data_IF_488293840979
#
_entry.id   IF_488293840979
#
_cell.length_a   1.000
_cell.length_b   1.000
_cell.length_c   1.000
_cell.angle_alpha   90.00
_cell.angle_beta   90.00
_cell.angle_gamma   90.00
#
_symmetry.space_group_name_H-M   'P 1'
#
loop_
_entity.id
_entity.type
_entity.pdbx_description
1 polymer ?
#
# COMPACT_ATOMS: atom_id res chain seq x y z
N UNK A 1 -77.60 19.87 -28.11
CA UNK A 1 -77.04 19.25 -27.06
C UNK A 1 -75.79 20.17 -27.16
N UNK A 2 -75.16 20.53 -26.18
CA UNK A 2 -74.47 21.57 -25.64
C UNK A 2 -72.65 20.72 -25.67
N UNK A 3 -71.80 21.10 -26.40
CA UNK A 3 -70.55 21.34 -26.39
C UNK A 3 -70.13 22.07 -25.06
N UNK A 4 -69.99 21.61 -23.86
CA UNK A 4 -69.21 22.15 -23.03
C UNK A 4 -67.75 21.71 -22.30
N UNK A 5 -66.72 22.36 -22.66
CA UNK A 5 -65.61 22.25 -22.49
C UNK A 5 -65.33 21.94 -20.67
N UNK A 6 -64.74 21.05 -20.24
CA UNK A 6 -64.65 20.94 -18.93
C UNK A 6 -62.89 20.81 -19.00
N UNK A 7 -62.27 22.16 -18.07
CA UNK A 7 -61.74 22.55 -18.12
C UNK A 7 -60.80 21.79 -16.79
N UNK A 8 -59.66 21.19 -17.05
CA UNK A 8 -58.71 20.66 -15.95
C UNK A 8 -58.14 22.04 -15.35
N UNK A 9 -58.34 21.96 -13.55
CA UNK A 9 -57.62 22.70 -12.95
C UNK A 9 -56.38 21.80 -12.32
N UNK A 10 -55.07 22.04 -12.76
CA UNK A 10 -54.34 21.76 -12.29
C UNK A 10 -53.62 22.51 -10.96
N UNK A 11 -54.24 21.45 -10.07
CA UNK A 11 -53.42 22.29 -8.72
C UNK A 11 -52.47 21.70 -8.53
N UNK A 12 -51.39 22.69 -8.50
CA UNK A 12 -50.11 22.37 -8.19
C UNK A 12 -49.85 22.89 -6.23
N UNK A 13 -49.59 20.81 -6.32
CA UNK A 13 -49.35 20.83 -4.69
C UNK A 13 -47.89 21.66 -4.57
N UNK A 14 -47.30 22.58 -4.65
CA UNK A 14 -46.20 23.18 -4.02
C UNK A 14 -46.01 22.29 -2.53
N UNK A 15 -45.61 21.50 -2.11
CA UNK A 15 -45.36 20.68 -1.17
C UNK A 15 -43.84 21.62 -0.73
N UNK A 16 -43.99 22.68 0.60
CA UNK A 16 -43.53 23.11 1.03
C UNK A 16 -41.70 21.91 1.38
N UNK A 17 -40.74 21.90 0.60
CA UNK A 17 -39.81 21.35 0.70
C UNK A 17 -39.12 21.99 2.06
N UNK A 18 -39.28 21.42 3.23
CA UNK A 18 -38.60 22.43 4.64
C UNK A 18 -37.44 21.92 4.34
N UNK A 19 -37.17 23.64 3.99
CA UNK A 19 -35.58 23.79 4.56
C UNK A 19 -35.00 22.89 5.59
N UNK A 20 -34.39 22.40 5.28
CA UNK A 20 -33.56 21.37 6.70
C UNK A 20 -33.16 22.43 7.51
N UNK A 21 -33.96 22.71 8.85
CA UNK A 21 -33.05 23.78 9.50
C UNK A 21 -31.64 23.26 9.88
N UNK A 22 -30.59 24.42 9.25
CA UNK A 22 -29.31 24.53 10.14
C UNK A 22 -29.07 24.40 11.63
N UNK A 23 -28.53 22.97 12.10
CA UNK A 23 -28.51 22.57 13.64
C UNK A 23 -27.68 23.89 14.25
N UNK A 24 -28.01 24.54 14.98
CA UNK A 24 -27.47 25.87 16.04
C UNK A 24 -26.19 25.05 16.58
N UNK A 25 -26.30 24.17 17.01
CA UNK A 25 -24.69 23.81 17.12
C UNK A 25 -23.61 23.57 16.08
N UNK A 26 -23.99 23.84 15.00
CA UNK A 26 -22.85 24.33 13.75
C UNK A 26 -22.80 25.90 13.55
N UNK A 27 -23.88 26.55 14.04
CA UNK A 27 -23.63 27.75 13.67
C UNK A 27 -23.28 28.47 14.94
N UNK A 28 -22.86 28.08 16.26
CA UNK A 28 -22.47 28.44 17.43
C UNK A 28 -21.12 27.29 17.47
N UNK A 29 -20.67 26.53 16.71
CA UNK A 29 -18.93 26.13 16.91
C UNK A 29 -18.73 26.39 15.52
N UNK A 30 -19.31 26.62 14.57
CA UNK A 30 -18.51 27.42 13.46
C UNK A 30 -17.63 28.32 13.92
N UNK A 31 -18.44 29.43 15.33
CA UNK A 31 -17.19 30.08 15.77
C UNK A 31 -15.87 29.92 16.94
N UNK A 32 -16.20 28.89 17.86
CA UNK A 32 -15.68 28.40 18.98
C UNK A 32 -14.80 27.41 18.60
N UNK A 33 -15.30 26.49 17.39
CA UNK A 33 -14.61 25.08 17.18
C UNK A 33 -14.29 25.37 16.13
N UNK A 34 -14.06 26.19 15.00
CA UNK A 34 -14.03 26.06 13.44
C UNK A 34 -13.59 24.72 13.28
N UNK A 35 -12.49 23.98 13.67
CA UNK A 35 -12.27 22.35 13.39
C UNK A 35 -12.64 21.80 13.24
N UNK A 36 -13.11 21.31 14.39
CA UNK A 36 -13.96 20.49 14.71
C UNK A 36 -15.27 20.49 14.32
N UNK A 37 -15.73 21.55 13.44
CA UNK A 37 -17.37 21.55 12.64
C UNK A 37 -16.36 21.17 10.90
N UNK A 38 -15.02 21.32 10.91
CA UNK A 38 -14.81 21.25 9.20
C UNK A 38 -14.53 19.42 9.13
N UNK A 39 -13.95 18.84 10.22
CA UNK A 39 -13.60 17.72 10.47
C UNK A 39 -14.97 17.03 10.26
N UNK A 40 -15.71 17.19 11.27
CA UNK A 40 -17.26 16.48 10.71
C UNK A 40 -17.51 16.56 9.05
N UNK A 41 -17.39 17.58 8.66
CA UNK A 41 -18.22 17.81 7.32
C UNK A 41 -17.21 16.74 6.42
N UNK A 42 -15.87 16.52 6.60
CA UNK A 42 -14.93 16.01 6.05
C UNK A 42 -15.16 14.31 6.48
N UNK A 43 -16.00 14.15 7.31
CA UNK A 43 -16.26 13.04 7.77
C UNK A 43 -17.11 12.37 7.27
N UNK A 44 -16.76 10.47 6.96
CA UNK A 44 -18.14 9.76 6.32
C UNK A 44 -19.46 9.92 7.44
N UNK A 45 -19.47 10.32 8.48
CA UNK A 45 -20.19 10.67 9.21
C UNK A 45 -20.94 11.69 9.01
N UNK A 46 -21.00 12.84 8.04
CA UNK A 46 -21.34 13.62 7.74
C UNK A 46 -22.94 13.98 6.95
N UNK A 47 -23.05 12.43 6.42
CA UNK A 47 -24.15 12.29 5.53
C UNK A 47 -25.16 11.28 6.53
N UNK A 48 -24.51 10.81 7.24
CA UNK A 48 -24.78 9.50 8.22
C UNK A 48 -25.43 9.81 9.86
N UNK A 49 -24.94 10.94 10.26
CA UNK A 49 -25.01 11.25 11.94
C UNK A 49 -24.89 12.99 12.04
N UNK A 50 -24.89 13.54 12.81
CA UNK A 50 -24.70 14.93 13.43
C UNK A 50 -24.20 15.25 14.31
N UNK A 51 -24.19 15.99 15.37
CA UNK A 51 -23.13 16.60 16.13
C UNK A 51 -24.17 15.81 17.43
N UNK A 52 -25.70 15.85 17.17
CA UNK A 52 -26.47 15.26 18.65
C UNK A 52 -26.80 14.07 18.31
N UNK A 53 -26.09 13.13 17.19
CA UNK A 53 -26.18 11.88 17.50
C UNK A 53 -25.38 11.04 18.08
N UNK A 54 -24.01 11.87 18.28
CA UNK A 54 -23.15 11.46 18.86
C UNK A 54 -22.88 11.78 20.59
N UNK A 55 -23.07 13.40 20.15
CA UNK A 55 -23.09 14.52 21.58
C UNK A 55 -24.31 14.47 22.31
N UNK A 56 -25.47 14.08 21.93
CA UNK A 56 -26.76 14.49 22.44
C UNK A 56 -26.81 15.96 22.61
N UNK A 57 -27.62 16.01 23.33
CA UNK A 57 -27.82 17.82 23.53
C UNK A 57 -29.12 18.50 22.62
N UNK A 58 -29.22 19.87 22.62
CA UNK A 58 -30.38 20.01 21.59
C UNK A 58 -30.17 20.70 20.79
N UNK A 59 -30.25 20.83 19.10
CA UNK A 59 -29.97 20.99 18.24
C UNK A 59 -30.85 22.32 17.95
N UNK A 60 -31.88 22.94 18.61
CA UNK A 60 -32.35 23.99 18.47
C UNK A 60 -32.38 25.04 19.26
N UNK A 61 -31.51 24.95 20.46
CA UNK A 61 -31.34 25.76 21.32
C UNK A 61 -30.24 26.88 20.70
N UNK A 62 -30.45 27.56 21.48
CA UNK A 62 -29.94 29.23 20.91
C UNK A 62 -28.42 29.65 22.15
N UNK A 63 -28.71 29.02 23.20
CA UNK A 63 -27.95 29.08 24.35
C UNK A 63 -27.02 27.86 24.05
N UNK A 64 -26.06 28.36 25.20
CA UNK A 64 -25.05 27.01 25.47
C UNK A 64 -25.44 26.01 26.51
N UNK A 65 -26.40 26.72 27.52
CA UNK A 65 -26.60 25.51 28.17
C UNK A 65 -27.90 24.74 28.16
N UNK A 66 -28.56 25.34 27.11
CA UNK A 66 -30.02 24.69 26.65
C UNK A 66 -29.06 23.46 25.16
N UNK A 67 -28.14 24.09 24.37
CA UNK A 67 -27.90 22.98 23.50
C UNK A 67 -26.95 21.81 23.96
N UNK A 68 -25.87 22.50 25.27
CA UNK A 68 -25.44 21.32 26.23
C UNK A 68 -26.25 20.79 27.35
N UNK A 69 -27.69 21.08 27.02
CA UNK A 69 -28.35 19.83 28.38
C UNK A 69 -27.83 19.47 28.70
N UNK A 70 -27.58 18.81 29.89
CA UNK A 70 -27.43 17.21 30.52
C UNK A 70 -29.43 15.99 30.51
N UNK A 71 -30.26 16.61 30.54
CA UNK A 71 -30.99 16.48 30.34
C UNK A 71 -31.56 16.30 28.86
N UNK A 72 -30.76 16.21 27.89
CA UNK A 72 -31.04 15.72 26.87
C UNK A 72 -29.59 15.00 26.20
N UNK A 73 -28.93 14.02 27.41
CA UNK A 73 -28.24 13.27 27.10
C UNK A 73 -26.78 13.67 26.88
N UNK A 74 -26.47 15.12 26.81
CA UNK A 74 -25.45 15.67 26.17
C UNK A 74 -24.58 15.17 26.82
N UNK A 75 -23.22 14.75 26.13
CA UNK A 75 -21.81 14.27 26.50
C UNK A 75 -20.81 15.02 25.84
N UNK A 76 -19.77 16.11 26.53
CA UNK A 76 -18.75 16.47 25.83
C UNK A 76 -17.58 15.95 25.44
N UNK A 77 -17.20 15.34 26.14
CA UNK A 77 -16.24 13.85 26.13
C UNK A 77 -15.99 12.59 26.21
N UNK A 78 -15.77 11.56 26.11
CA UNK A 78 -16.06 10.08 25.74
C UNK A 78 -14.69 9.11 26.48
N UNK A 79 -15.25 8.51 27.57
CA UNK A 79 -14.05 7.84 27.92
C UNK A 79 -13.83 6.48 26.72
N UNK A 80 -12.77 5.76 27.02
CA UNK A 80 -12.70 4.82 25.88
C UNK A 80 -13.72 3.59 25.62
N UNK A 81 -14.40 3.37 26.76
CA UNK A 81 -15.51 2.38 27.19
C UNK A 81 -16.50 3.58 26.57
N UNK A 82 -16.77 4.55 27.11
CA UNK A 82 -17.88 5.07 26.22
C UNK A 82 -18.07 5.67 24.48
N UNK A 83 -16.79 5.52 24.19
CA UNK A 83 -16.66 5.96 22.81
C UNK A 83 -17.55 4.36 22.43
N UNK A 84 -16.58 2.99 22.79
CA UNK A 84 -16.70 1.60 21.75
C UNK A 84 -18.48 1.61 22.17
N UNK A 85 -19.00 2.16 23.08
CA UNK A 85 -20.55 1.96 23.30
C UNK A 85 -21.65 2.59 22.41
N UNK A 86 -20.96 3.44 22.49
CA UNK A 86 -21.73 4.98 21.35
C UNK A 86 -21.32 4.53 19.83
N UNK A 87 -20.03 3.65 19.27
CA UNK A 87 -19.93 3.39 18.01
C UNK A 87 -20.90 2.11 17.71
N UNK A 88 -20.59 1.12 18.89
CA UNK A 88 -21.90 0.63 18.86
C UNK A 88 -22.84 -0.03 18.93
N UNK A 89 -23.82 1.20 19.16
CA UNK A 89 -24.78 1.50 18.70
C UNK A 89 -25.71 1.68 17.89
N UNK A 90 -24.46 2.05 16.73
CA UNK A 90 -25.20 1.92 15.42
C UNK A 90 -24.18 0.85 14.63
N UNK A 91 -23.13 0.73 14.92
CA UNK A 91 -22.28 -0.53 13.99
C UNK A 91 -22.55 -1.77 14.41
N UNK A 92 -23.03 -2.27 15.44
CA UNK A 92 -23.35 -2.82 15.78
C UNK A 92 -25.25 -3.59 15.15
N UNK A 93 -25.76 -3.05 14.89
CA UNK A 93 -26.95 -2.67 14.08
C UNK A 93 -26.93 -3.29 12.64
N UNK A 94 -27.26 -4.51 12.34
CA UNK A 94 -27.32 -5.17 11.23
C UNK A 94 -27.80 -4.26 9.97
N UNK A 95 -29.21 -3.90 10.55
CA UNK A 95 -30.19 -2.85 9.37
C UNK A 95 -29.80 -1.60 8.68
N UNK A 96 -28.94 -1.07 9.66
CA UNK A 96 -28.56 0.12 10.04
C UNK A 96 -26.77 0.05 8.70
N UNK A 97 -26.03 -0.95 9.52
CA UNK A 97 -24.82 -1.40 8.45
C UNK A 97 -24.94 -2.24 7.43
N UNK A 98 -25.98 -2.50 6.74
CA UNK A 98 -26.40 -3.51 5.49
C UNK A 98 -26.71 -2.02 4.61
N UNK A 99 -27.57 -1.36 4.81
CA UNK A 99 -28.24 0.22 4.49
C UNK A 99 -26.82 0.94 3.57
N UNK A 100 -25.78 0.89 4.51
CA UNK A 100 -24.45 1.62 3.49
C UNK A 100 -23.48 0.33 3.27
N UNK A 101 -23.59 -1.00 2.74
CA UNK A 101 -22.93 -1.92 2.72
C UNK A 101 -21.87 -2.17 3.84
N UNK A 102 -22.12 -2.37 5.21
CA UNK A 102 -20.95 -2.67 5.76
C UNK A 102 -21.01 -3.96 6.63
N UNK A 103 -20.10 -4.75 7.16
CA UNK A 103 -19.99 -5.72 7.89
C UNK A 103 -20.41 -4.85 9.78
N UNK A 104 -21.64 -5.78 9.31
CA UNK A 104 -22.14 -5.29 11.21
C UNK A 104 -21.75 -5.92 12.27
N UNK A 105 -20.69 -7.25 11.99
CA UNK A 105 -19.69 -7.93 12.96
C UNK A 105 -18.93 -7.35 13.37
N UNK A 106 -18.60 -6.39 12.69
CA UNK A 106 -16.84 -5.12 13.58
C UNK A 106 -16.83 -5.02 15.00
N UNK A 107 -18.00 -4.94 15.40
CA UNK A 107 -18.39 -4.41 17.11
C UNK A 107 -18.16 -5.45 17.77
N UNK A 108 -18.46 -6.70 17.31
CA UNK A 108 -18.70 -8.06 17.56
C UNK A 108 -16.91 -9.31 17.67
N UNK A 109 -16.55 -8.57 16.54
CA UNK A 109 -15.15 -8.92 16.63
C UNK A 109 -14.31 -7.78 17.31
N UNK A 110 -14.39 -6.64 17.49
CA UNK A 110 -13.43 -5.99 18.50
C UNK A 110 -13.64 -6.29 20.16
N UNK A 111 -14.98 -6.45 20.38
CA UNK A 111 -15.24 -6.95 21.58
C UNK A 111 -15.11 -7.92 22.13
N UNK A 112 -14.73 -9.16 21.21
CA UNK A 112 -13.91 -10.28 21.33
C UNK A 112 -12.28 -10.73 21.20
N UNK A 113 -11.43 -9.18 21.03
CA UNK A 113 -10.31 -8.96 20.67
C UNK A 113 -9.79 -8.96 22.06
N UNK A 114 -8.83 -8.89 22.56
CA UNK A 114 -7.80 -8.66 23.36
C UNK A 114 -7.92 -6.71 23.86
N UNK A 115 -7.75 -6.18 22.94
CA UNK A 115 -7.92 -4.73 23.04
C UNK A 115 -9.69 -4.43 23.83
N UNK A 116 -10.38 -5.20 23.12
CA UNK A 116 -12.45 -4.73 23.11
C UNK A 116 -12.21 -5.17 25.33
N UNK A 117 -11.86 -6.55 25.38
CA UNK A 117 -11.62 -6.74 26.46
C UNK A 117 -10.42 -6.06 27.78
N UNK A 118 -10.25 -5.65 26.89
CA UNK A 118 -9.19 -4.27 28.25
C UNK A 118 -9.60 -3.36 27.88
N UNK A 119 -10.37 -2.93 27.10
CA UNK A 119 -10.60 -1.60 26.99
C UNK A 119 -12.54 -1.93 28.17
N UNK A 120 -13.12 -2.77 27.77
CA UNK A 120 -14.18 -2.84 28.84
C UNK A 120 -13.91 -2.98 30.17
N UNK A 121 -12.79 -3.71 30.12
CA UNK A 121 -12.19 -3.33 31.60
C UNK A 121 -11.91 -2.30 32.42
N UNK A 122 -11.50 -1.12 31.64
CA UNK A 122 -11.37 -0.01 32.05
C UNK A 122 -10.03 0.22 31.84
N UNK A 123 -9.20 -0.34 31.05
CA UNK A 123 -7.68 0.01 31.02
C UNK A 123 -7.35 1.04 30.04
N UNK A 124 -7.32 1.94 30.95
CA UNK A 124 -7.05 3.52 29.92
C UNK A 124 -6.05 3.54 28.90
N UNK A 125 -5.16 2.23 28.38
CA UNK A 125 -3.79 2.43 27.51
C UNK A 125 -4.70 1.35 26.17
N UNK A 126 -5.95 0.35 26.66
CA UNK A 126 -6.88 -0.17 25.54
C UNK A 126 -7.46 1.05 24.64
N UNK A 127 -7.14 0.56 23.46
CA UNK A 127 -7.70 1.50 22.42
C UNK A 127 -8.93 1.04 22.33
N UNK A 128 -9.92 2.36 22.11
CA UNK A 128 -11.29 1.56 21.18
C UNK A 128 -11.42 2.10 19.49
N UNK A 129 -12.39 2.51 19.25
CA UNK A 129 -13.03 3.00 17.72
C UNK A 129 -11.79 4.27 17.75
N UNK A 130 -12.21 5.18 18.47
CA UNK A 130 -11.67 6.36 17.95
C UNK A 130 -10.26 6.37 18.26
N UNK A 131 -9.45 5.60 18.80
CA UNK A 131 -7.74 5.65 18.79
C UNK A 131 -7.35 5.12 17.43
N UNK A 132 -8.08 4.78 17.01
CA UNK A 132 -7.61 4.09 15.33
C UNK A 132 -8.42 4.68 14.51
N UNK A 133 -9.65 5.37 14.28
CA UNK A 133 -10.26 5.72 13.16
C UNK A 133 -10.05 7.64 13.77
N UNK A 134 -9.60 8.04 15.00
CA UNK A 134 -10.08 8.98 15.34
C UNK A 134 -11.62 9.98 15.77
N UNK A 135 -11.90 10.55 16.19
CA UNK A 135 -13.13 11.10 16.61
C UNK A 135 -13.94 12.06 15.79
N UNK A 136 -13.45 12.93 14.83
CA UNK A 136 -14.59 14.34 14.45
C UNK A 136 -14.49 14.11 12.39
N UNK A 137 -12.80 13.72 12.50
CA UNK A 137 -12.50 13.47 10.90
C UNK A 137 -12.36 11.92 10.81
N UNK A 138 -13.34 11.27 10.76
CA UNK A 138 -13.74 9.67 10.34
C UNK A 138 -13.77 9.58 9.09
N UNK A 139 -12.53 8.83 8.34
CA UNK A 139 -12.19 8.89 7.23
C UNK A 139 -12.48 7.31 7.06
N UNK A 140 -13.04 7.30 5.88
CA UNK A 140 -13.26 5.88 4.70
C UNK A 140 -11.57 4.91 4.69
N UNK A 141 -11.52 3.78 5.32
CA UNK A 141 -9.95 3.02 5.31
C UNK A 141 -9.36 3.13 3.60
N UNK A 142 -10.39 3.62 2.51
CA UNK A 142 -10.09 3.84 1.18
C UNK A 142 -9.35 5.24 0.98
N UNK A 143 -9.67 5.76 1.86
CA UNK A 143 -9.11 7.23 1.47
C UNK A 143 -7.83 7.59 2.13
N UNK A 144 -6.77 7.79 1.18
CA UNK A 144 -5.41 7.68 1.17
C UNK A 144 -4.60 8.65 2.55
N UNK A 145 -5.40 9.35 2.99
CA UNK A 145 -5.52 10.44 4.33
C UNK A 145 -6.03 10.19 5.52
N UNK A 146 -6.36 8.67 5.47
CA UNK A 146 -6.67 7.83 6.88
C UNK A 146 -6.37 6.97 7.54
N UNK A 147 -6.08 7.32 8.98
CA UNK A 147 -5.32 6.98 9.55
C UNK A 147 -4.99 5.49 9.34
N UNK A 148 -6.45 4.84 9.16
CA UNK A 148 -6.93 3.36 9.00
C UNK A 148 -6.38 3.13 7.57
N UNK A 149 -5.87 3.96 6.54
CA UNK A 149 -6.01 3.72 5.39
C UNK A 149 -4.31 2.56 5.51
N UNK A 150 -4.38 1.12 4.19
CA UNK A 150 -3.76 0.06 4.68
C UNK A 150 -2.13 0.90 4.30
N UNK A 151 -1.70 2.01 3.91
CA UNK A 151 -0.43 2.45 3.77
C UNK A 151 0.09 2.83 5.25
N UNK A 152 -0.64 3.36 6.21
CA UNK A 152 -0.86 3.64 7.22
C UNK A 152 -1.22 2.97 8.84
N UNK A 153 -1.32 1.65 8.19
CA UNK A 153 -2.13 0.26 9.36
C UNK A 153 -0.24 -0.05 9.83
N UNK A 154 0.48 0.06 9.42
CA UNK A 154 1.92 -0.37 10.67
C UNK A 154 2.03 0.71 11.45
N UNK A 155 2.23 1.79 10.97
CA UNK A 155 2.37 3.18 11.61
C UNK A 155 1.31 3.10 12.45
N UNK A 156 0.22 3.03 12.73
CA UNK A 156 -0.91 3.19 13.39
C UNK A 156 -0.87 2.12 14.94
N UNK A 157 -0.76 0.58 14.42
CA UNK A 157 -0.48 -0.39 15.36
C UNK A 157 1.02 0.02 15.76
N UNK A 158 1.89 0.23 15.40
CA UNK A 158 3.42 1.00 16.12
C UNK A 158 3.26 1.98 17.08
N UNK A 159 2.08 3.14 16.81
CA UNK A 159 1.86 4.08 18.42
C UNK A 159 1.75 3.32 19.41
N UNK A 160 1.24 2.10 19.58
CA UNK A 160 1.58 1.41 20.87
C UNK A 160 2.40 0.77 20.90
N UNK A 161 2.36 -1.02 19.81
CA UNK A 161 2.92 -1.98 19.76
C UNK A 161 4.69 -1.80 19.76
N UNK A 162 5.08 -0.70 19.15
CA UNK A 162 6.51 -0.01 19.49
C UNK A 162 6.72 0.78 20.72
N UNK A 163 5.48 1.04 21.49
CA UNK A 163 6.06 2.02 22.30
C UNK A 163 6.28 1.06 23.87
N UNK A 164 7.29 0.71 24.37
CA UNK A 164 7.68 0.16 26.03
C UNK A 164 6.65 0.88 26.87
N UNK A 165 6.54 2.23 26.99
CA UNK A 165 5.53 2.77 28.24
C UNK A 165 4.46 2.09 28.02
N UNK A 166 3.84 1.71 26.86
CA UNK A 166 2.24 1.55 26.76
C UNK A 166 2.48 -0.13 26.43
N UNK A 167 3.35 -0.72 26.30
CA UNK A 167 3.34 -2.41 25.90
C UNK A 167 3.85 -3.04 27.64
N UNK A 168 4.99 -2.53 28.40
CA UNK A 168 5.63 -3.19 28.97
C UNK A 168 5.04 -3.54 30.14
N UNK A 169 3.70 -3.42 31.01
CA UNK A 169 3.01 -4.48 31.53
C UNK A 169 2.14 -5.57 31.48
N UNK A 170 2.28 -5.10 29.62
CA UNK A 170 1.51 -6.70 28.74
C UNK A 170 2.53 -7.51 28.64
N UNK A 171 3.71 -7.50 28.75
CA UNK A 171 5.06 -8.28 28.43
C UNK A 171 5.31 -8.73 26.97
N UNK A 172 4.31 -7.95 26.11
CA UNK A 172 4.50 -7.84 24.48
C UNK A 172 6.35 -7.90 24.00
N UNK A 173 6.43 -8.24 23.08
CA UNK A 173 7.71 -7.26 22.20
C UNK A 173 7.12 -5.97 22.06
N UNK A 174 8.38 -4.96 21.38
CA UNK A 174 7.86 -3.90 21.34
C UNK A 174 8.75 -3.65 19.70
N UNK A 175 9.40 -5.04 19.23
CA UNK A 175 10.17 -4.82 18.10
C UNK A 175 9.40 -4.99 16.90
N UNK A 176 8.03 -5.13 17.02
CA UNK A 176 7.43 -6.43 15.64
C UNK A 176 7.16 -5.14 14.46
N UNK A 177 7.31 -3.76 14.54
CA UNK A 177 7.40 -3.30 13.35
C UNK A 177 9.02 -3.25 12.58
N UNK A 178 10.22 -3.53 13.69
CA UNK A 178 11.09 -3.17 13.27
C UNK A 178 11.33 -4.73 12.43
N UNK A 179 11.25 -6.03 13.24
CA UNK A 179 10.70 -7.14 12.21
C UNK A 179 10.13 -7.44 11.14
N UNK A 180 8.90 -6.40 10.96
CA UNK A 180 8.01 -6.43 9.94
C UNK A 180 9.06 -5.70 8.63
N UNK A 181 9.14 -4.45 9.02
CA UNK A 181 9.88 -3.79 7.77
C UNK A 181 10.90 -4.91 7.27
N UNK A 182 11.70 -5.65 8.51
CA UNK A 182 12.98 -6.10 8.17
C UNK A 182 12.76 -7.47 7.09
N UNK A 183 11.44 -8.28 7.71
CA UNK A 183 10.92 -9.29 6.46
C UNK A 183 10.98 -8.86 5.14
N UNK A 184 10.20 -9.70 4.12
CA UNK A 184 10.18 -9.73 3.02
C UNK A 184 8.57 -8.97 2.82
N UNK A 185 7.98 -9.03 3.76
CA UNK A 185 6.31 -8.83 3.53
C UNK A 185 6.79 -6.96 3.90
N UNK A 186 7.63 -6.56 4.96
CA UNK A 186 7.75 -5.18 4.72
C UNK A 186 8.59 -4.77 3.72
N UNK A 187 9.53 -5.75 3.34
CA UNK A 187 10.27 -4.92 1.77
C UNK A 187 9.09 -4.78 0.78
N UNK A 188 8.25 -5.25 0.43
CA UNK A 188 7.46 -5.41 -0.65
C UNK A 188 6.45 -4.16 0.02
N UNK A 189 5.88 -3.60 0.54
CA UNK A 189 5.15 -2.85 1.85
C UNK A 189 6.08 -1.57 1.64
N UNK A 190 7.65 -1.70 1.37
CA UNK A 190 8.40 -0.11 1.61
C UNK A 190 8.71 0.45 -0.16
N UNK A 191 7.92 -0.53 -0.88
CA UNK A 191 8.56 -0.58 -2.26
C UNK A 191 8.20 0.61 -3.20
N UNK A 192 9.24 1.18 -3.87
CA UNK A 192 9.04 2.15 -4.78
C UNK A 192 8.06 2.08 -6.01
N UNK A 193 7.63 1.14 -6.14
CA UNK A 193 6.73 0.21 -7.13
C UNK A 193 5.27 0.09 -6.26
N UNK A 194 4.44 1.31 -6.71
CA UNK A 194 3.02 1.43 -5.91
C UNK A 194 2.11 0.54 -6.39
N UNK A 195 2.57 -0.73 -7.51
CA UNK A 195 1.47 -1.77 -7.85
C UNK A 195 1.92 -3.08 -6.95
N UNK A 196 3.39 -3.21 -6.71
CA UNK A 196 3.94 -3.75 -5.94
C UNK A 196 3.93 -4.02 -4.12
N UNK A 197 4.04 -2.25 -3.97
CA UNK A 197 3.33 -1.49 -2.53
C UNK A 197 1.86 -2.13 -1.97
N UNK A 198 1.04 -2.29 -3.16
CA UNK A 198 -0.82 -2.56 -2.68
C UNK A 198 -0.95 -3.93 -2.66
N UNK A 199 0.05 -4.74 -3.17
CA UNK A 199 0.08 -6.84 -2.70
C UNK A 199 0.62 -6.54 -1.50
N UNK A 200 1.47 -5.76 -0.50
CA UNK A 200 2.03 -5.95 1.09
C UNK A 200 1.18 -6.57 1.58
N UNK A 201 1.08 -7.47 2.40
CA UNK A 201 -0.23 -7.93 3.67
C UNK A 201 0.59 -6.42 4.72
N UNK A 202 -0.35 -6.07 5.29
CA UNK A 202 0.02 -5.48 6.70
C UNK A 202 -0.55 -5.81 7.88
N UNK A 203 0.05 -5.74 9.00
CA UNK A 203 -0.66 -5.84 10.21
C UNK A 203 -2.16 -7.06 10.31
N UNK A 204 -2.92 -5.96 9.88
CA UNK A 204 -4.59 -6.46 9.89
C UNK A 204 -4.34 -7.59 9.09
N UNK A 205 -4.19 -7.37 7.97
CA UNK A 205 -3.84 -9.06 7.06
C UNK A 205 -3.95 -10.26 7.95
N UNK A 206 -2.73 -10.07 8.58
CA UNK A 206 -2.94 -11.73 9.44
C UNK A 206 -3.84 -11.37 10.96
N UNK A 207 -3.28 -10.11 11.77
CA UNK A 207 -4.20 -10.51 12.69
C UNK A 207 -6.33 -9.88 13.26
N UNK A 208 -6.51 -9.51 11.99
CA UNK A 208 -7.78 -9.01 11.71
C UNK A 208 -7.88 -7.73 12.18
N UNK A 209 -8.59 -6.79 11.14
CA UNK A 209 -8.43 -5.29 11.48
C UNK A 209 -9.56 -4.82 12.97
N UNK A 210 -10.35 -5.32 13.27
CA UNK A 210 -11.14 -5.55 14.49
C UNK A 210 -11.38 -6.28 15.63
N UNK A 211 -10.90 -7.45 15.21
CA UNK A 211 -10.33 -8.84 15.83
C UNK A 211 -9.43 -8.68 16.31
N UNK A 212 -7.86 -8.31 16.20
CA UNK A 212 -6.52 -7.93 16.68
C UNK A 212 -5.86 -8.96 17.35
N UNK A 213 -6.56 -10.35 16.76
CA UNK A 213 -6.81 -11.22 17.44
C UNK A 213 -5.16 -11.93 18.15
N UNK A 214 -4.96 -12.17 19.80
CA UNK A 214 -3.89 -12.46 19.72
C UNK A 214 -3.55 -13.71 19.54
N UNK A 215 -1.96 -14.54 20.07
CA UNK A 215 -1.68 -15.50 19.00
C UNK A 215 -2.13 -16.92 20.11
N UNK A 216 -3.34 -16.92 20.00
CA UNK A 216 -3.73 -18.56 19.89
C UNK A 216 -4.43 -18.96 18.66
N UNK A 217 -3.58 -18.68 17.61
CA UNK A 217 -2.49 -19.19 16.97
C UNK A 217 -2.89 -21.30 16.76
N UNK A 218 -4.02 -21.78 17.20
CA UNK A 218 -3.47 -22.49 16.28
C UNK A 218 -3.54 -23.22 15.14
N UNK A 219 -3.45 -22.32 14.20
CA UNK A 219 -2.28 -22.67 13.49
C UNK A 219 -2.00 -20.78 12.83
N UNK A 220 -0.33 -20.85 12.89
CA UNK A 220 -0.07 -19.43 12.06
C UNK A 220 -0.34 -19.44 10.52
N UNK A 221 0.00 -21.28 10.23
CA UNK A 221 -0.37 -21.77 9.16
C UNK A 221 -1.36 -21.43 7.86
N UNK A 222 -2.54 -20.89 9.56
CA UNK A 222 -3.39 -20.93 8.82
C UNK A 222 -3.98 -19.56 7.96
N UNK A 223 -3.07 -18.77 9.03
CA UNK A 223 -3.31 -17.31 8.43
C UNK A 223 -2.33 -17.32 7.06
N UNK A 224 -0.74 -17.64 6.43
CA UNK A 224 -0.35 -17.93 5.66
C UNK A 224 -0.42 -18.72 4.31
N UNK A 225 -1.81 -19.58 4.69
CA UNK A 225 -2.36 -20.25 3.54
C UNK A 225 -3.20 -19.53 2.87
N UNK A 226 -4.14 -18.75 3.21
CA UNK A 226 -4.83 -17.80 2.54
C UNK A 226 -4.01 -16.94 1.53
N UNK A 227 -2.56 -16.75 1.36
CA UNK A 227 -2.13 -16.20 0.32
C UNK A 227 -1.03 -17.61 -0.39
N UNK A 228 -0.15 -18.17 0.26
CA UNK A 228 0.45 -19.26 0.23
C UNK A 228 0.34 -20.53 0.04
N UNK A 229 -1.04 -20.66 -0.63
CA UNK A 229 -1.48 -22.18 -0.89
C UNK A 229 -0.84 -23.17 -1.50
N UNK A 230 0.52 -22.98 -2.42
CA UNK A 230 0.85 -24.15 -2.70
C UNK A 230 1.92 -24.34 -2.00
N UNK A 231 2.61 -23.58 -1.68
CA UNK A 231 3.70 -23.77 -0.05
C UNK A 231 2.75 -24.87 0.86
N UNK A 232 1.48 -24.49 1.32
CA UNK A 232 0.90 -25.03 2.56
C UNK A 232 0.86 -26.53 1.77
N UNK A 233 0.31 -26.73 0.33
CA UNK A 233 -0.15 -27.72 -0.14
C UNK A 233 1.06 -28.62 -0.41
N UNK A 234 2.10 -28.62 -0.67
CA UNK A 234 3.50 -28.65 -0.40
C UNK A 234 4.00 -29.34 0.62
N UNK A 235 3.87 -28.72 1.78
CA UNK A 235 4.50 -29.00 3.08
C UNK A 235 3.77 -29.95 3.53
N UNK A 236 2.31 -29.98 3.35
CA UNK A 236 1.05 -30.93 3.66
C UNK A 236 0.69 -32.02 2.82
N UNK A 237 1.60 -32.33 1.35
CA UNK A 237 1.73 -33.68 0.67
C UNK A 237 3.18 -33.97 0.78
N UNK A 238 4.29 -33.56 1.42
CA UNK A 238 5.69 -33.79 1.12
C UNK A 238 6.42 -34.53 2.23
N UNK A 239 7.21 -34.74 2.96
CA UNK A 239 8.20 -34.94 3.26
C UNK A 239 7.99 -35.23 5.01
N UNK A 240 7.56 -33.80 5.10
CA UNK A 240 6.98 -33.53 6.60
C UNK A 240 5.39 -33.55 6.95
N UNK A 241 4.78 -34.39 5.85
CA UNK A 241 3.23 -34.56 6.10
C UNK A 241 2.91 -35.04 7.21
N UNK A 242 3.88 -36.64 7.56
CA UNK A 242 3.74 -37.24 8.29
C UNK A 242 3.92 -36.80 9.88
N UNK A 243 5.13 -36.21 10.11
CA UNK A 243 5.43 -35.49 11.31
C UNK A 243 4.09 -34.08 11.18
N UNK A 244 3.80 -33.16 10.16
CA UNK A 244 2.65 -32.52 10.82
C UNK A 244 1.54 -32.76 11.50
N UNK A 245 1.14 -33.51 10.67
CA UNK A 245 -0.23 -34.23 10.92
C UNK A 245 -0.20 -35.51 12.55
N UNK A 246 1.27 -35.54 12.82
CA UNK A 246 1.55 -35.99 14.34
C UNK A 246 1.48 -34.86 15.30
N UNK A 247 2.21 -34.56 15.05
CA UNK A 247 3.05 -33.44 15.92
C UNK A 247 2.28 -31.91 15.68
N UNK A 248 1.81 -31.44 14.73
CA UNK A 248 1.57 -30.06 14.82
C UNK A 248 2.79 -29.09 13.95
N UNK A 249 3.93 -30.16 13.63
CA UNK A 249 5.58 -29.12 13.38
C UNK A 249 6.04 -30.69 12.52
N UNK A 250 7.13 -29.87 11.55
CA UNK A 250 7.14 -28.78 10.94
C UNK A 250 6.15 -27.83 10.21
N UNK A 251 5.75 -27.02 11.40
CA UNK A 251 5.11 -25.56 10.70
C UNK A 251 5.59 -24.48 10.02
N UNK A 252 4.53 -23.53 9.32
CA UNK A 252 5.59 -22.42 8.55
C UNK A 252 6.37 -21.53 9.71
N UNK A 253 6.14 -21.02 10.71
CA UNK A 253 6.74 -20.35 11.46
C UNK A 253 8.32 -21.42 12.30
N UNK A 254 8.17 -22.47 12.00
CA UNK A 254 9.67 -23.41 12.56
C UNK A 254 10.07 -23.29 12.00
N UNK A 255 10.06 -22.66 10.58
CA UNK A 255 11.13 -22.66 9.69
C UNK A 255 11.82 -20.90 9.35
N UNK A 256 9.89 -19.89 9.25
CA UNK A 256 10.34 -19.06 9.29
C UNK A 256 9.78 -18.16 10.04
N UNK A 257 9.97 -16.85 10.46
CA UNK A 257 9.69 -16.11 11.15
C UNK A 257 8.32 -15.18 10.93
N UNK A 258 7.47 -15.29 12.18
CA UNK A 258 6.37 -14.72 12.08
C UNK A 258 6.18 -13.34 11.83
N UNK A 259 7.14 -12.53 12.20
CA UNK A 259 6.98 -11.05 11.59
C UNK A 259 8.38 -10.96 10.45
N UNK A 260 9.52 -11.57 11.28
CA UNK A 260 10.54 -11.11 10.08
C UNK A 260 10.41 -12.27 9.24
N UNK A 261 9.67 -12.48 8.66
CA UNK A 261 9.38 -13.53 6.88
C UNK A 261 10.46 -13.37 6.29
N UNK A 262 11.29 -14.83 6.24
CA UNK A 262 12.62 -14.36 5.63
C UNK A 262 12.45 -15.20 4.34
N UNK A 263 12.94 -14.59 3.35
CA UNK A 263 13.30 -15.62 2.09
C UNK A 263 13.92 -16.16 1.51
N UNK A 264 14.28 -17.27 1.53
CA UNK A 264 15.84 -17.70 1.26
C UNK A 264 16.38 -17.28 1.59
N UNK A 265 16.94 -17.36 2.87
CA UNK A 265 18.01 -17.27 3.44
C UNK A 265 18.17 -18.07 4.94
N UNK A 266 19.45 -18.63 5.54
CA UNK A 266 19.42 -19.44 6.69
C UNK A 266 18.49 -20.62 6.32
N UNK A 267 18.29 -21.77 5.26
CA UNK A 267 18.04 -22.27 5.34
C UNK A 267 18.64 -23.46 5.58
N UNK A 268 20.00 -23.50 5.53
CA UNK A 268 20.93 -24.41 6.46
C UNK A 268 21.06 -24.60 7.79
N UNK A 269 20.90 -23.72 8.70
CA UNK A 269 20.70 -23.58 9.82
C UNK A 269 19.10 -23.51 10.31
N UNK A 270 18.11 -23.86 9.65
CA UNK A 270 16.76 -23.57 9.68
C UNK A 270 16.72 -25.11 10.23
N UNK A 271 16.78 -26.37 8.85
CA UNK A 271 16.89 -27.60 8.73
C UNK A 271 18.10 -28.10 10.18
N UNK A 272 18.80 -28.12 10.37
CA UNK A 272 19.76 -28.51 11.15
C UNK A 272 18.88 -28.33 12.46
N UNK A 273 17.92 -27.90 13.13
CA UNK A 273 17.60 -27.85 14.64
C UNK A 273 16.29 -29.38 14.48
N UNK A 274 16.71 -29.98 13.23
CA UNK A 274 15.81 -31.34 13.54
C UNK A 274 16.71 -32.47 12.68
N UNK A 275 17.66 -31.66 11.80
CA UNK A 275 18.17 -32.42 10.77
C UNK A 275 19.76 -32.15 10.99
N UNK A 276 20.13 -32.90 12.46
CA UNK A 276 21.60 -32.61 12.82
C UNK A 276 23.03 -33.69 12.62
N UNK A 277 22.39 -34.72 12.25
CA UNK A 277 23.30 -35.95 12.47
C UNK A 277 23.89 -35.99 10.85
N UNK A 278 24.93 -36.22 10.83
CA UNK A 278 25.79 -36.10 9.17
C UNK A 278 25.24 -37.37 8.05
N UNK A 279 24.47 -38.00 8.90
CA UNK A 279 23.92 -39.27 8.13
C UNK A 279 22.90 -39.09 7.75
N UNK A 280 22.09 -38.21 8.27
CA UNK A 280 20.86 -38.21 7.84
C UNK A 280 20.56 -37.69 6.46
N UNK A 281 19.49 -38.74 5.87
CA UNK A 281 18.82 -38.47 4.38
C UNK A 281 19.10 -37.09 4.09
N UNK A 282 18.37 -36.83 4.99
CA UNK A 282 17.92 -35.23 4.75
C UNK A 282 19.28 -33.89 4.33
N UNK A 283 20.16 -34.33 5.12
CA UNK A 283 21.32 -33.58 4.95
C UNK A 283 21.95 -32.77 3.38
N UNK A 284 21.68 -33.66 2.44
CA UNK A 284 22.49 -33.82 1.22
C UNK A 284 21.08 -32.65 0.41
N UNK A 285 19.76 -33.18 0.58
CA UNK A 285 18.34 -32.13 0.32
C UNK A 285 18.51 -30.69 0.92
N UNK A 286 19.07 -30.65 1.93
CA UNK A 286 19.30 -29.35 2.88
C UNK A 286 20.38 -28.15 2.35
N UNK A 287 21.74 -29.68 2.03
CA UNK A 287 22.42 -28.01 0.94
C UNK A 287 22.25 -28.11 -0.32
N UNK A 288 21.77 -29.17 -1.00
CA UNK A 288 21.70 -28.91 -2.40
C UNK A 288 20.10 -27.54 -2.45
N UNK A 289 19.38 -27.66 -1.49
CA UNK A 289 18.37 -26.69 -1.28
C UNK A 289 18.74 -25.62 -1.37
N UNK A 290 19.53 -25.26 -0.15
CA UNK A 290 20.19 -23.70 0.21
C UNK A 290 21.09 -23.38 -1.27
N UNK A 291 22.15 -24.20 -1.76
CA UNK A 291 22.89 -23.90 -2.57
C UNK A 291 22.13 -23.37 -3.61
N UNK A 292 20.64 -23.78 -4.27
CA UNK A 292 19.86 -23.60 -5.10
C UNK A 292 19.26 -22.23 -4.90
N UNK A 293 18.48 -22.20 -4.09
CA UNK A 293 17.85 -21.09 -3.17
C UNK A 293 18.34 -19.98 -3.47
N UNK A 294 19.43 -20.21 -2.90
CA UNK A 294 20.25 -18.88 -2.34
C UNK A 294 20.97 -18.17 -3.38
N UNK A 295 21.53 -18.98 -4.21
CA UNK A 295 22.09 -18.85 -5.66
C UNK A 295 21.08 -18.01 -6.64
N UNK A 296 20.29 -18.74 -7.00
CA UNK A 296 18.89 -18.03 -7.82
C UNK A 296 18.52 -16.84 -6.92
N UNK A 297 18.11 -16.08 -6.08
CA UNK A 297 17.78 -15.13 -5.34
C UNK A 297 19.21 -14.04 -5.45
N UNK A 298 20.62 -14.63 -5.40
CA UNK A 298 21.41 -13.77 -5.67
C UNK A 298 21.44 -12.94 -7.15
N UNK A 299 21.03 -14.12 -8.44
CA UNK A 299 20.81 -13.49 -9.60
C UNK A 299 19.92 -12.62 -9.67
N UNK A 300 18.65 -12.78 -8.82
CA UNK A 300 17.77 -12.25 -8.74
C UNK A 300 18.00 -10.39 -8.34
N UNK A 301 18.29 -10.40 -7.38
CA UNK A 301 19.03 -9.24 -6.59
C UNK A 301 19.94 -8.44 -7.83
N UNK A 302 20.68 -9.15 -8.42
CA UNK A 302 21.50 -8.43 -9.38
C UNK A 302 21.21 -7.95 -10.79
N UNK A 303 19.58 -8.94 -11.12
CA UNK A 303 18.60 -8.17 -12.03
C UNK A 303 17.94 -7.15 -11.38
N UNK A 304 17.24 -7.46 -10.32
CA UNK A 304 16.70 -6.16 -9.71
C UNK A 304 17.43 -4.76 -9.90
N UNK A 305 18.46 -4.88 -9.57
CA UNK A 305 19.73 -3.90 -9.70
C UNK A 305 19.57 -3.03 -11.37
N UNK A 306 20.04 -4.57 -12.04
CA UNK A 306 20.26 -3.83 -13.26
C UNK A 306 18.63 -3.15 -13.91
N UNK A 307 17.70 -3.65 -13.94
CA UNK A 307 16.26 -3.10 -13.96
C UNK A 307 16.44 -1.35 -13.91
N UNK A 308 16.23 -1.80 -12.13
CA UNK A 308 16.56 -0.02 -11.63
C UNK A 308 16.98 0.92 -12.18
N UNK A 309 18.34 0.50 -12.62
CA UNK A 309 18.83 1.60 -13.71
C UNK A 309 18.57 1.74 -14.95
N UNK A 310 17.02 1.23 -15.19
CA UNK A 310 16.94 1.48 -16.50
C UNK A 310 15.26 2.59 -16.35
N UNK A 311 15.49 3.84 -16.42
CA UNK A 311 14.33 4.99 -16.48
C UNK A 311 13.42 5.15 -17.90
N UNK A 312 13.92 4.65 -19.02
CA UNK A 312 12.89 4.82 -19.83
C UNK A 312 12.12 3.89 -20.28
N UNK A 313 11.23 3.78 -20.06
CA UNK A 313 9.93 2.41 -19.89
C UNK A 313 9.45 2.31 -21.33
N UNK A 314 9.09 3.96 -21.97
CA UNK A 314 8.63 4.48 -23.43
C UNK A 314 9.36 3.81 -24.71
N UNK A 315 10.53 3.58 -24.48
CA UNK A 315 11.20 2.89 -25.43
C UNK A 315 11.40 1.46 -25.97
N UNK A 316 11.37 1.21 -26.67
CA UNK A 316 11.31 -0.40 -27.53
C UNK A 316 11.73 -1.44 -26.08
N UNK A 317 12.76 -1.43 -25.84
CA UNK A 317 13.44 -1.60 -24.40
C UNK A 317 13.46 -1.53 -23.53
N UNK A 318 12.60 -0.69 -22.62
CA UNK A 318 11.65 -0.82 -21.65
C UNK A 318 10.60 -1.43 -21.98
N UNK A 319 9.69 -1.26 -22.59
CA UNK A 319 8.66 -2.49 -22.96
C UNK A 319 9.01 -3.89 -22.54
N UNK A 320 10.37 -4.23 -23.40
CA UNK A 320 10.82 -5.66 -23.28
C UNK A 320 11.18 -6.28 -21.80
N UNK A 321 12.23 -5.04 -21.48
CA UNK A 321 12.28 -5.22 -20.06
C UNK A 321 11.33 -5.06 -18.84
N UNK A 322 10.44 -4.59 -19.13
CA UNK A 322 9.31 -4.48 -18.63
C UNK A 322 8.40 -5.96 -18.45
N UNK A 323 8.11 -6.37 -20.06
CA UNK A 323 7.33 -7.75 -19.92
C UNK A 323 8.17 -9.04 -19.54
N UNK A 324 9.81 -8.80 -19.64
CA UNK A 324 10.39 -10.06 -19.04
C UNK A 324 10.52 -9.72 -17.39
N UNK A 325 10.49 -8.72 -16.95
CA UNK A 325 10.50 -8.69 -15.70
C UNK A 325 9.23 -8.82 -15.09
N UNK A 326 7.50 -9.24 -15.47
CA UNK A 326 6.88 -9.12 -15.42
C UNK A 326 6.65 -11.36 -15.53
N UNK A 327 7.53 -11.66 -16.03
CA UNK A 327 7.75 -12.90 -16.34
C UNK A 327 8.41 -13.55 -15.04
N UNK A 328 9.53 -12.74 -15.17
CA UNK A 328 10.71 -13.28 -13.65
C UNK A 328 10.05 -13.29 -12.68
N UNK A 329 9.27 -12.15 -12.49
CA UNK A 329 8.41 -12.10 -11.09
C UNK A 329 7.58 -13.20 -10.85
N UNK A 330 6.68 -13.49 -11.83
CA UNK A 330 5.89 -15.31 -11.95
C UNK A 330 6.92 -16.36 -11.74
N UNK A 331 8.06 -16.36 -12.29
CA UNK A 331 9.11 -17.01 -12.28
C UNK A 331 9.74 -17.53 -10.84
N UNK A 332 10.01 -16.63 -10.28
CA UNK A 332 10.83 -16.31 -8.78
C UNK A 332 9.57 -16.64 -7.82
N UNK A 333 8.02 -16.51 -7.95
CA UNK A 333 7.02 -17.01 -7.18
C UNK A 333 7.10 -18.05 -7.01
N UNK A 334 6.96 -18.84 -8.37
CA UNK A 334 6.55 -20.54 -8.99
C UNK A 334 8.10 -21.07 -8.27
N UNK A 335 8.86 -20.33 -8.10
CA UNK A 335 10.24 -21.07 -7.68
C UNK A 335 10.35 -21.57 -6.12
N UNK A 336 10.21 -20.02 -5.43
CA UNK A 336 9.85 -19.99 -4.42
C UNK A 336 8.44 -21.23 -3.78
N UNK A 337 7.51 -21.65 -4.23
CA UNK A 337 6.34 -22.16 -4.15
C UNK A 337 6.97 -24.00 -4.47
N UNK A 338 7.73 -24.34 -5.21
CA UNK A 338 8.29 -25.65 -5.66
C UNK A 338 9.43 -25.47 -4.56
N UNK A 339 10.04 -24.52 -3.80
CA UNK A 339 11.45 -24.88 -3.32
C UNK A 339 10.34 -25.59 -1.92
N UNK A 340 9.28 -25.26 -1.39
CA UNK A 340 8.64 -26.32 -0.76
C UNK A 340 8.03 -27.43 -0.50
N UNK A 341 8.21 -28.14 -1.99
CA UNK A 341 7.85 -29.42 -2.59
C UNK A 341 9.32 -30.16 -1.33
N UNK A 342 10.41 -29.58 -1.36
CA UNK A 342 11.65 -30.00 -1.35
C UNK A 342 12.33 -31.48 -2.41
N UNK A 343 11.32 -31.30 -3.09
CA UNK A 343 12.01 -32.36 -4.28
C UNK A 343 13.42 -31.61 -5.85
N UNK A 344 14.25 -32.08 -5.33
CA UNK A 344 15.31 -31.32 -6.23
C UNK A 344 15.57 -31.04 -7.72
N UNK A 345 14.64 -32.24 -8.22
CA UNK A 345 13.99 -31.96 -9.74
C UNK A 345 13.30 -31.01 -10.39
N UNK A 346 12.40 -30.88 -9.31
CA UNK A 346 11.19 -29.89 -9.68
C UNK A 346 11.87 -28.80 -9.88
N UNK A 347 12.78 -28.03 -8.15
CA UNK A 347 12.83 -26.97 -7.97
C UNK A 347 14.35 -26.69 -9.19
N UNK A 348 15.12 -27.83 -9.72
CA UNK A 348 16.36 -27.57 -10.52
C UNK A 348 15.47 -27.14 -11.97
N UNK A 349 14.09 -28.07 -12.51
CA UNK A 349 13.67 -26.89 -13.56
C UNK A 349 12.97 -25.39 -13.24
N UNK A 350 12.40 -25.40 -12.11
CA UNK A 350 11.81 -24.21 -12.20
C UNK A 350 12.99 -23.23 -12.01
N UNK A 351 14.76 -23.28 -11.30
CA UNK A 351 15.20 -22.49 -11.36
C UNK A 351 16.20 -21.87 -12.83
N UNK A 352 16.58 -23.21 -14.03
CA UNK A 352 16.47 -23.49 -14.94
C UNK A 352 15.66 -22.49 -16.11
N UNK A 353 14.35 -22.04 -15.63
CA UNK A 353 13.65 -21.25 -16.68
C UNK A 353 13.67 -19.82 -16.31
N UNK A 354 13.73 -19.80 -14.95
CA UNK A 354 14.20 -18.48 -14.10
C UNK A 354 15.33 -17.96 -14.77
N UNK A 355 16.33 -18.51 -14.68
CA UNK A 355 17.77 -18.34 -15.04
C UNK A 355 17.67 -17.41 -16.91
N UNK A 356 17.16 -18.79 -17.58
CA UNK A 356 16.72 -18.72 -19.04
C UNK A 356 15.81 -17.11 -19.28
N UNK A 357 15.14 -16.80 -18.17
CA UNK A 357 14.71 -15.00 -18.32
C UNK A 357 15.82 -13.90 -17.95
N UNK A 358 16.24 -14.56 -17.03
CA UNK A 358 17.72 -13.57 -16.42
C UNK A 358 18.63 -13.64 -17.09
N UNK A 359 18.92 -14.02 -18.03
CA UNK A 359 19.99 -14.70 -19.35
C UNK A 359 19.28 -13.43 -20.32
N UNK A 360 18.04 -13.62 -20.24
CA UNK A 360 17.43 -12.52 -21.42
C UNK A 360 17.29 -11.42 -21.34
N UNK A 361 17.13 -10.95 -20.34
CA UNK A 361 17.20 -9.72 -19.62
C UNK A 361 19.01 -8.72 -19.44
N UNK A 362 19.54 -9.84 -19.37
CA UNK A 362 20.82 -9.78 -19.20
C UNK A 362 21.49 -9.10 -21.03
N UNK A 363 21.18 -10.13 -21.91
CA UNK A 363 21.25 -9.65 -23.28
C UNK A 363 20.62 -8.51 -23.82
N UNK A 364 19.25 -8.46 -23.39
CA UNK A 364 18.99 -7.27 -24.12
C UNK A 364 19.72 -6.07 -23.58
N UNK A 365 20.25 -5.92 -22.19
CA UNK A 365 20.80 -4.69 -21.54
C UNK A 365 22.71 -4.58 -22.35
N UNK A 366 22.84 -5.39 -22.71
CA UNK A 366 24.01 -5.41 -23.19
C UNK A 366 24.24 -4.98 -25.15
N UNK A 367 23.04 -5.33 -25.66
CA UNK A 367 22.76 -5.25 -27.13
C UNK A 367 23.00 -3.42 -27.41
N UNK A 368 22.66 -2.68 -26.44
CA UNK A 368 23.09 -1.02 -26.22
C UNK A 368 23.84 -0.75 -26.52
N UNK A 369 25.40 -1.26 -25.07
CA UNK A 369 26.22 -0.69 -25.27
C UNK A 369 26.94 -0.83 -26.13
N UNK A 370 26.77 -1.51 -27.18
CA UNK A 370 27.69 -1.62 -28.77
C UNK A 370 27.17 -0.84 -29.71
N UNK A 371 25.74 -0.50 -29.66
CA UNK A 371 24.74 0.73 -30.82
C UNK A 371 24.78 2.06 -30.11
N UNK A 372 25.31 2.57 -28.87
CA UNK A 372 25.23 3.37 -27.95
C UNK A 372 26.69 4.33 -28.84
N UNK A 373 27.72 3.48 -28.73
CA UNK A 373 29.23 3.70 -29.71
C UNK A 373 28.92 4.04 -31.23
N UNK A 374 28.33 3.05 -31.51
CA UNK A 374 27.83 3.21 -32.94
C UNK A 374 27.47 4.22 -33.48
N UNK A 375 26.23 4.94 -32.99
CA UNK A 375 25.87 6.47 -33.38
C UNK A 375 25.82 7.38 -33.09
N UNK A 376 27.07 7.78 -32.32
CA UNK A 376 27.45 9.11 -31.69
C UNK A 376 28.56 9.70 -32.93
N UNK A 377 29.43 8.66 -33.24
CA UNK A 377 30.56 8.82 -33.40
C UNK A 377 30.45 9.39 -35.13
N UNK A 378 29.63 9.05 -35.68
CA UNK A 378 29.53 9.64 -37.12
C UNK A 378 28.43 10.11 -37.39
N UNK A 379 27.44 10.67 -36.27
CA UNK A 379 26.46 11.83 -36.49
C UNK A 379 27.40 13.17 -35.93
N UNK A 380 28.43 13.02 -34.91
CA UNK A 380 29.26 13.90 -34.44
C UNK A 380 29.88 13.99 -35.58
N UNK A 381 30.67 13.75 -36.35
CA UNK A 381 31.61 13.80 -37.36
C UNK A 381 30.80 14.59 -38.13
N UNK A 382 29.22 14.11 -39.21
CA UNK A 382 28.52 14.56 -39.77
C UNK A 382 27.94 16.28 -39.13
N UNK A 383 27.66 16.31 -37.79
CA UNK A 383 27.41 17.67 -37.42
C UNK A 383 28.46 18.46 -37.43
N UNK A 384 29.81 18.41 -37.09
CA UNK A 384 31.07 18.79 -37.24
C UNK A 384 31.59 19.46 -39.14
N UNK A 385 31.11 18.36 -39.31
CA UNK A 385 31.70 18.59 -41.08
C UNK A 385 30.59 19.76 -41.94
N UNK A 386 29.03 19.57 -41.25
CA UNK A 386 28.13 20.67 -41.94
C UNK A 386 28.29 21.91 -41.13
N UNK A 387 28.40 21.81 -40.30
CA UNK A 387 28.92 23.56 -39.10
C UNK A 387 30.56 23.72 -39.59
N UNK A 388 31.25 23.58 -40.35
CA UNK A 388 32.46 23.64 -41.25
C UNK A 388 31.73 24.46 -42.31
N UNK A 389 31.56 23.44 -43.15
CA UNK A 389 31.02 24.04 -44.41
C UNK A 389 30.08 25.94 -44.00
N UNK A 390 29.10 25.46 -43.17
CA UNK A 390 28.21 26.56 -43.04
C UNK A 390 29.10 28.13 -42.38
N UNK A 391 30.04 27.46 -41.75
CA UNK A 391 31.18 28.57 -40.85
C UNK A 391 32.19 29.25 -42.72
N UNK A 392 32.39 28.46 -43.28
CA UNK A 392 32.66 28.76 -44.73
C UNK A 392 32.07 29.81 -45.75
N UNK A 393 30.72 28.95 -45.48
CA UNK A 393 29.52 30.04 -46.60
C UNK A 393 29.29 31.26 -46.09
N UNK A 394 29.84 31.49 -44.50
CA UNK A 394 29.50 32.66 -43.93
C UNK A 394 30.60 33.30 -44.37
N UNK A 395 31.68 33.31 -44.03
CA UNK A 395 32.46 33.70 -43.94
C UNK A 395 33.18 34.53 -45.78
N UNK A 396 32.51 33.84 -46.87
CA UNK A 396 32.53 34.23 -47.91
C UNK A 396 31.10 35.44 -48.60
N UNK A 397 30.11 35.02 -47.65
CA UNK A 397 29.38 35.86 -47.79
C UNK A 397 29.63 37.24 -47.28
N UNK A 398 30.34 36.98 -46.03
CA UNK A 398 31.29 38.48 -45.36
C UNK A 398 32.07 38.87 -46.35
N UNK A 399 32.96 38.26 -46.78
CA UNK A 399 33.56 38.84 -47.50
C UNK A 399 32.93 39.18 -48.87
N UNK A 400 32.48 38.85 -49.31
CA UNK A 400 31.60 39.71 -50.26
C UNK A 400 30.77 40.77 -50.39
N UNK A 401 29.97 40.96 -48.71
CA UNK A 401 29.71 42.01 -48.61
C UNK A 401 30.79 43.00 -48.21
N UNK A 402 31.50 43.03 -47.29
CA UNK A 402 32.84 43.94 -47.12
C UNK A 402 33.59 44.52 -48.73
N UNK A 403 33.68 43.58 -49.16
CA UNK A 403 34.57 43.98 -51.06
C UNK A 403 32.81 44.58 -52.12
N UNK A 404 31.73 45.05 -51.42
CA UNK A 404 30.54 45.31 -52.29
C UNK A 404 30.48 46.67 -51.29
N UNK A 405 31.01 47.42 -49.80
CA UNK A 405 30.44 48.34 -49.15
C UNK A 405 31.76 48.86 -49.58
N UNK A 406 33.22 48.41 -49.57
CA UNK A 406 34.02 49.15 -50.46
C UNK A 406 34.43 49.86 -51.45
N UNK A 407 33.71 48.89 -52.65
CA UNK A 407 32.99 49.52 -54.15
C UNK A 407 31.72 50.52 -53.48
N UNK A 408 31.19 50.55 -52.74
CA UNK A 408 30.35 52.36 -52.89
C UNK A 408 30.85 53.02 -52.28
N UNK A 409 31.73 52.92 -51.04
CA UNK A 409 32.56 54.16 -50.74
C UNK A 409 33.34 54.73 -51.75
N UNK A 410 33.76 53.93 -52.76
CA UNK A 410 34.62 54.54 -54.15
C UNK A 410 33.95 54.91 -54.88
N UNK A 411 32.91 55.07 -55.10
CA UNK A 411 31.82 55.76 -56.12
C UNK A 411 31.57 57.76 -56.08
N UNK A 412 32.20 58.59 -56.85
CA UNK A 412 32.10 59.84 -56.57
C UNK A 412 30.83 60.19 -56.71
N UNK A 413 30.55 60.71 -55.79
CA UNK A 413 29.02 61.55 -56.29
C UNK A 413 29.29 62.34 -57.68
N UNK A 414 28.45 62.49 -58.36
CA UNK A 414 28.63 63.44 -59.47
C UNK A 414 27.72 64.60 -59.01
N UNK A 415 27.95 66.07 -59.05
CA UNK A 415 27.61 67.13 -58.66
C UNK A 415 26.23 67.21 -59.64
N UNK A 416 25.12 67.71 -59.53
CA UNK A 416 24.40 68.64 -59.98
C UNK A 416 24.19 69.78 -59.73
N UNK A 417 24.67 70.88 -60.54
CA UNK A 417 24.27 72.38 -60.06
C UNK A 417 22.45 72.78 -60.57
N UNK A 418 22.47 73.77 -59.22
CA UNK A 418 21.94 74.88 -59.72
C UNK A 418 22.84 75.99 -59.51
#
# INVERSE_FOLDING_TARGET
>A
MDRSILSVAFLLCVGAAGVAQQSQCIVCHTKTSPEVVEQHRRSVHADATNCVGCHGGDPAATTTEGGHAATRGFRAKFSQVDAAKLCASCHSDVAAMKAHALDARVDSEWAGSTHGKLCAAGDARAPSCITCHGSHEILSRSDPTSPTHRSHVPGECAKCHADSAKMGESKLPTDQLKEYLAGAHGKLFTSTDPARRELAPTCVDCHGAHGAKPPDAQSVAGVCKDCHFEAQRYLSTGVHQASLRQTGSPSCVDCHDNHRTTLGSGIESTCTKCHEEADDPAHDVVTRLASIVEGAQAKIRHLDELLAAHTDKESTRGRLLEAERGRIDQLHRNMLDVAHSLHMEDLSVAVRELERSIDTVEAISETELEESKGFSTPMIVAIMATMGVVLVILSLVVAKLLARLARAESSPSRERSA
#
